data_IF_944746339673
#
_entry.id   IF_944746339673
#
_cell.length_a   1.000
_cell.length_b   1.000
_cell.length_c   1.000
_cell.angle_alpha   90.00
_cell.angle_beta   90.00
_cell.angle_gamma   90.00
#
_symmetry.space_group_name_H-M   'P 1'
#
loop_
_entity.id
_entity.type
_entity.pdbx_description
1 polymer ?
#
# COMPACT_ATOMS: atom_id res chain seq x y z
N UNK A 1 -14.28 6.39 -4.81
CA UNK A 1 -13.71 6.35 -3.39
C UNK A 1 -12.72 5.47 -3.00
N UNK A 2 -13.22 4.04 -3.26
CA UNK A 2 -12.55 2.95 -2.58
C UNK A 2 -11.18 2.77 -3.08
N UNK A 3 -10.93 3.12 -4.59
CA UNK A 3 -9.40 3.02 -4.84
C UNK A 3 -8.40 4.02 -4.30
N UNK A 4 -8.99 5.32 -3.92
CA UNK A 4 -8.41 6.37 -3.07
C UNK A 4 -8.12 5.78 -2.06
N UNK A 5 -9.13 5.23 -1.17
CA UNK A 5 -8.72 4.10 0.11
C UNK A 5 -7.21 3.42 -0.30
N UNK A 6 -7.17 2.56 -1.05
CA UNK A 6 -6.28 1.43 -1.10
C UNK A 6 -5.14 2.37 -1.45
N UNK A 7 -5.36 3.52 -2.61
CA UNK A 7 -3.89 4.42 -2.23
C UNK A 7 -3.57 4.88 -0.86
N UNK A 8 -4.29 5.18 -0.52
CA UNK A 8 -3.68 5.86 0.89
C UNK A 8 -3.03 4.35 1.94
N UNK A 9 -3.43 3.46 1.44
CA UNK A 9 -2.61 2.42 2.05
C UNK A 9 -1.45 1.89 1.74
N UNK A 10 -1.22 2.18 0.10
CA UNK A 10 0.50 2.54 -0.32
C UNK A 10 0.92 3.81 0.24
N UNK A 11 0.54 5.10 0.46
CA UNK A 11 1.15 5.84 1.27
C UNK A 11 1.34 5.30 2.48
N UNK A 12 0.56 5.16 3.14
CA UNK A 12 0.68 4.84 4.65
C UNK A 12 1.72 3.50 4.94
N UNK A 13 2.42 2.76 4.10
CA UNK A 13 3.17 1.67 3.97
C UNK A 13 4.57 2.19 3.55
N UNK A 14 4.57 3.60 2.75
CA UNK A 14 5.90 4.03 2.22
C UNK A 14 6.35 5.16 3.53
N UNK A 15 5.80 5.45 3.91
CA UNK A 15 5.83 6.39 5.70
C UNK A 15 6.53 5.54 6.56
N UNK A 16 5.64 4.11 6.88
CA UNK A 16 6.34 3.93 7.67
C UNK A 16 7.01 2.89 7.53
N UNK A 17 7.60 2.28 6.57
CA UNK A 17 8.61 1.84 6.03
C UNK A 17 10.07 2.22 6.15
N UNK A 18 9.48 3.89 5.94
CA UNK A 18 11.32 4.71 6.00
C UNK A 18 11.53 4.75 8.04
N UNK A 19 10.59 4.27 8.58
CA UNK A 19 11.02 4.35 10.10
C UNK A 19 11.39 2.94 10.42
N UNK A 20 10.52 1.78 9.66
CA UNK A 20 10.37 0.51 10.62
C UNK A 20 10.63 -0.13 9.06
N UNK A 21 11.75 -0.65 8.68
CA UNK A 21 11.92 -1.25 7.66
C UNK A 21 11.42 -3.03 7.86
N UNK A 22 11.51 -3.61 8.84
CA UNK A 22 10.57 -4.74 9.38
C UNK A 22 9.38 -5.07 9.53
N UNK A 23 8.21 -3.46 8.99
CA UNK A 23 7.08 -3.76 8.81
C UNK A 23 6.48 -4.59 7.55
N UNK A 24 5.53 -5.52 8.17
CA UNK A 24 5.15 -6.40 7.43
C UNK A 24 3.74 -6.10 6.75
N UNK A 25 2.76 -5.34 7.38
CA UNK A 25 1.84 -5.13 7.12
C UNK A 25 0.88 -4.52 8.20
N UNK A 26 -0.59 -3.92 8.49
CA UNK A 26 -1.71 -3.30 9.19
C UNK A 26 -2.41 -2.60 8.80
N UNK A 27 -3.32 -1.84 9.54
CA UNK A 27 -4.66 -1.47 9.19
C UNK A 27 -4.63 0.41 9.26
N UNK A 28 -5.28 1.07 8.78
CA UNK A 28 -5.31 2.38 8.48
C UNK A 28 -7.02 2.61 8.31
N UNK A 29 -7.93 3.40 9.12
CA UNK A 29 -9.16 3.99 9.20
C UNK A 29 -8.67 5.55 8.50
N UNK A 30 -9.57 6.03 7.35
CA UNK A 30 -9.16 7.17 6.41
C UNK A 30 -10.30 8.11 6.71
N UNK A 31 -11.02 9.25 6.62
CA UNK A 31 -12.16 9.62 6.71
C UNK A 31 -13.12 9.18 5.86
N UNK A 32 -12.73 8.72 4.80
CA UNK A 32 -13.65 8.02 3.46
C UNK A 32 -13.92 6.38 3.53
N UNK A 33 -12.84 5.70 4.49
CA UNK A 33 -13.43 4.06 4.30
C UNK A 33 -11.57 3.29 5.60
N UNK A 34 -12.09 2.46 4.89
CA UNK A 34 -10.55 1.52 5.87
C UNK A 34 -9.56 1.30 4.62
N UNK A 35 -8.42 0.93 5.16
CA UNK A 35 -7.88 0.07 4.27
C UNK A 35 -6.91 -0.82 5.10
N UNK A 36 -6.77 -2.14 4.54
CA UNK A 36 -5.67 -3.41 4.87
C UNK A 36 -4.61 -3.50 4.04
N UNK A 37 -3.40 -3.26 4.93
CA UNK A 37 -2.27 -3.34 4.02
C UNK A 37 -1.56 -4.81 4.53
N UNK A 38 -0.66 -5.28 3.10
CA UNK A 38 0.42 -6.48 3.60
C UNK A 38 1.37 -6.21 2.63
N UNK A 39 2.59 -6.39 3.23
CA UNK A 39 3.81 -5.76 2.94
C UNK A 39 4.85 -6.94 2.86
N UNK A 40 5.32 -7.29 1.52
CA UNK A 40 6.43 -8.69 1.38
C UNK A 40 7.64 -8.01 1.16
N UNK A 41 8.85 -7.91 1.07
CA UNK A 41 9.99 -7.76 0.92
C UNK A 41 10.11 -8.51 -0.33
N UNK A 42 10.36 -7.76 -1.99
CA UNK A 42 10.63 -8.52 -2.94
C UNK A 42 11.72 -7.44 -3.79
N UNK A 43 12.72 -8.47 -4.24
CA UNK A 43 13.38 -7.65 -5.34
C UNK A 43 14.28 -6.51 -4.61
N UNK A 44 14.71 -6.40 -3.72
CA UNK A 44 15.34 -5.32 -2.85
C UNK A 44 14.67 -4.28 -2.50
N UNK A 45 13.71 -4.21 -2.42
CA UNK A 45 12.41 -3.38 -2.02
C UNK A 45 11.14 -3.96 -1.79
N UNK A 46 9.78 -3.54 -1.57
CA UNK A 46 8.73 -3.89 -1.03
C UNK A 46 7.66 -4.24 -2.20
N UNK A 47 7.06 -5.39 -2.16
CA UNK A 47 5.60 -5.40 -2.52
C UNK A 47 4.53 -5.19 -1.80
N UNK A 48 3.86 -4.11 -1.94
CA UNK A 48 2.55 -3.64 -1.37
C UNK A 48 1.27 -3.82 -1.41
N UNK A 49 0.49 -4.81 -0.91
CA UNK A 49 -0.62 -4.73 -1.33
C UNK A 49 -1.45 -4.17 -0.45
N UNK A 50 -2.69 -3.21 -1.09
CA UNK A 50 -3.50 -2.65 -0.47
C UNK A 50 -4.88 -2.84 -0.56
N UNK A 51 -5.97 -3.21 0.16
CA UNK A 51 -7.14 -3.06 -0.12
C UNK A 51 -8.21 -2.24 0.32
N UNK A 52 -8.84 -1.50 0.21
CA UNK A 52 -9.53 -0.19 0.42
C UNK A 52 -10.88 -0.43 0.34
N UNK A 53 -11.67 -0.08 1.42
CA UNK A 53 -13.20 -0.08 1.76
C UNK A 53 -13.50 1.14 2.09
N UNK A 54 -14.76 1.36 1.30
CA UNK A 54 -15.34 2.75 1.30
C UNK A 54 -17.07 2.32 0.54
N UNK A 55 -17.75 2.29 2.15
CA UNK A 55 -18.91 1.63 2.03
C UNK A 55 -18.77 0.33 1.66
N UNK A 56 -19.87 -0.19 0.26
CA UNK A 56 -19.85 -1.27 -0.36
C UNK A 56 -18.91 -1.85 -1.37
N UNK A 57 -18.01 -0.21 -1.99
CA UNK A 57 -17.39 -0.87 -2.62
C UNK A 57 -16.03 -0.94 -1.90
N UNK A 58 -15.17 -2.32 -2.80
CA UNK A 58 -13.62 -2.58 -2.48
C UNK A 58 -13.29 -2.50 -3.64
N UNK A 59 -11.70 -2.17 -3.75
CA UNK A 59 -10.82 -2.33 -4.37
C UNK A 59 -9.58 -2.45 -3.89
N UNK A 60 -8.60 -2.92 -4.49
CA UNK A 60 -7.38 -3.63 -4.20
C UNK A 60 -6.23 -3.72 -5.23
N UNK A 61 -5.36 -2.94 -4.64
CA UNK A 61 -4.17 -2.66 -5.50
C UNK A 61 -2.66 -3.28 -4.91
N UNK A 62 -1.78 -3.39 -5.74
CA UNK A 62 -0.56 -3.63 -5.31
C UNK A 62 0.89 -2.86 -6.12
N UNK A 63 1.26 -2.15 -5.37
CA UNK A 63 2.49 -1.55 -6.21
C UNK A 63 3.95 -2.63 -5.54
N UNK A 64 5.41 -2.19 -6.57
CA UNK A 64 6.41 -3.06 -6.40
C UNK A 64 7.15 -1.85 -6.06
N UNK A 65 7.50 -1.12 -4.71
CA UNK A 65 8.04 -0.49 -4.66
C UNK A 65 9.49 -0.17 -3.62
N UNK A 66 10.48 0.59 -4.50
CA UNK A 66 11.99 0.61 -4.19
C UNK A 66 12.30 1.59 -3.66
N UNK A 67 13.31 2.35 -2.18
CA UNK A 67 13.68 3.15 -2.09
C UNK A 67 15.15 3.18 -2.47
N UNK A 68 15.19 4.74 -3.71
CA UNK A 68 16.38 4.91 -4.27
C UNK A 68 16.93 6.23 -4.28
N UNK A 69 17.71 6.68 -3.35
CA UNK A 69 18.57 8.16 -3.08
C UNK A 69 17.35 8.85 -2.48
N UNK A 70 17.12 8.06 -1.70
CA UNK A 70 16.20 8.76 -0.24
C UNK A 70 14.20 8.75 -0.58
N UNK A 71 14.07 8.39 -2.26
CA UNK A 71 13.07 8.42 -2.40
C UNK A 71 12.00 7.35 -2.97
N UNK A 72 10.86 6.66 -2.71
CA UNK A 72 10.49 5.99 -2.99
C UNK A 72 10.16 5.93 -4.46
N UNK A 73 10.47 5.14 -5.81
CA UNK A 73 10.52 4.96 -7.12
C UNK A 73 9.36 3.40 -7.17
N UNK A 74 8.45 3.85 -7.49
CA UNK A 74 7.61 2.93 -8.11
C UNK A 74 7.73 1.85 -9.55
N UNK A 75 8.23 0.55 -9.03
CA UNK A 75 8.31 -0.08 -10.29
C UNK A 75 7.16 -1.05 -11.42
N UNK A 76 6.74 -1.07 -10.04
CA UNK A 76 5.62 -1.94 -11.17
C UNK A 76 3.55 -1.28 -9.84
N UNK A 77 2.59 -1.26 -10.41
CA UNK A 77 1.34 -1.65 -10.25
C UNK A 77 0.18 -2.25 -10.87
N UNK A 78 -0.63 -2.35 -9.89
CA UNK A 78 -1.53 -3.32 -10.63
C UNK A 78 -3.02 -3.38 -9.80
N UNK A 79 -4.19 -3.25 -10.38
CA UNK A 79 -4.96 -3.11 -9.73
C UNK A 79 -5.48 -4.66 -10.05
N UNK A 80 -6.31 -5.25 -8.58
CA UNK A 80 -6.38 -6.83 -8.33
C UNK A 80 -8.10 -6.74 -8.82
N UNK A 81 -8.79 -7.38 -9.63
CA UNK A 81 -9.81 -7.99 -9.76
C UNK A 81 -10.27 -9.30 -9.41
N UNK A 82 -10.62 -9.05 -8.36
CA UNK A 82 -10.86 -10.54 -7.43
C UNK A 82 -12.47 -10.86 -7.02
#
# INVERSE_FOLDING_TARGET
>A
QALYVAEGGIEWAKAHLLVNSGLRGGSVSLATGRVEIIIEVSGGGYKVTSEGHSGLAIRKIEELVQLENGKWVMKSYQELHS
#
